data_IF_201338124519
#
_entry.id   IF_201338124519
#
_cell.length_a   1.000
_cell.length_b   1.000
_cell.length_c   1.000
_cell.angle_alpha   90.00
_cell.angle_beta   90.00
_cell.angle_gamma   90.00
#
_symmetry.space_group_name_H-M   'P 1'
#
loop_
_entity.id
_entity.type
_entity.pdbx_description
1 polymer ?
#
# COMPACT_ATOMS: atom_id res chain seq x y z
N UNK A 1 -7.29 -20.41 17.03
CA UNK A 1 -7.92 -19.04 16.77
C UNK A 1 -7.51 -18.83 15.47
N UNK A 2 -9.08 -18.30 15.22
CA UNK A 2 -9.36 -17.62 14.09
C UNK A 2 -8.77 -16.18 13.95
N UNK A 3 -7.78 -15.92 12.95
CA UNK A 3 -7.13 -14.70 12.45
C UNK A 3 -8.14 -13.93 12.25
N UNK A 4 -8.55 -12.90 13.24
CA UNK A 4 -9.63 -11.83 13.11
C UNK A 4 -9.11 -11.17 11.66
N UNK A 5 -9.54 -10.88 11.04
CA UNK A 5 -9.80 -10.31 9.52
C UNK A 5 -8.81 -8.45 9.62
N UNK A 6 -7.71 -8.25 8.98
CA UNK A 6 -7.44 -7.16 9.13
C UNK A 6 -7.53 -6.42 7.61
N UNK A 7 -8.93 -5.38 7.52
CA UNK A 7 -9.18 -5.12 6.09
C UNK A 7 -8.27 -4.05 5.50
N UNK A 8 -7.36 -2.95 6.51
CA UNK A 8 -6.77 -2.32 5.98
C UNK A 8 -5.01 -3.17 5.64
N UNK A 9 -4.85 -4.30 6.38
CA UNK A 9 -3.71 -4.96 5.80
C UNK A 9 -3.84 -5.96 4.86
N UNK A 10 -4.85 -6.85 4.15
CA UNK A 10 -5.12 -6.94 3.36
C UNK A 10 -5.49 -6.00 2.43
N UNK A 11 -5.97 -5.25 2.04
CA UNK A 11 -6.36 -3.81 0.98
C UNK A 11 -5.06 -2.97 0.74
N UNK A 12 -4.24 -2.97 1.84
CA UNK A 12 -2.72 -2.60 1.74
C UNK A 12 -1.82 -3.66 0.57
N UNK A 13 -1.98 -4.76 1.27
CA UNK A 13 -1.09 -6.01 0.64
C UNK A 13 -1.59 -6.33 -1.11
N UNK A 14 -2.88 -6.11 -1.31
CA UNK A 14 -2.96 -6.23 -2.37
C UNK A 14 -2.64 -5.49 -3.42
N UNK A 15 -2.72 -3.93 -2.99
CA UNK A 15 -2.49 -2.83 -3.92
C UNK A 15 -0.65 -2.80 -4.17
N UNK A 16 -0.17 -3.32 -3.07
CA UNK A 16 1.07 -3.60 -3.07
C UNK A 16 1.50 -4.93 -4.01
N UNK A 17 1.44 -5.93 -3.93
CA UNK A 17 1.16 -7.00 -5.25
C UNK A 17 0.31 -6.49 -6.64
N UNK A 18 -0.65 -5.33 -6.80
CA UNK A 18 -0.67 -5.09 -7.82
C UNK A 18 0.03 -4.51 -8.59
N UNK A 19 0.88 -3.30 -7.41
CA UNK A 19 1.75 -2.10 -7.78
C UNK A 19 3.54 -2.91 -8.22
N UNK A 20 3.88 -3.73 -7.93
CA UNK A 20 5.04 -4.53 -7.96
C UNK A 20 4.47 -5.60 -9.73
N UNK A 21 3.44 -6.07 -9.95
CA UNK A 21 3.12 -6.91 -11.16
C UNK A 21 3.15 -5.54 -11.86
N UNK A 22 2.71 -4.82 -11.78
CA UNK A 22 2.80 -3.47 -12.67
C UNK A 22 4.34 -3.27 -12.74
N UNK A 23 5.06 -2.79 -12.06
CA UNK A 23 6.60 -2.35 -12.18
C UNK A 23 7.50 -3.36 -12.67
N UNK A 24 7.36 -4.38 -12.82
CA UNK A 24 7.98 -5.77 -13.18
C UNK A 24 7.68 -5.98 -14.78
N UNK A 25 6.50 -5.39 -15.05
CA UNK A 25 5.94 -5.78 -16.80
C UNK A 25 6.38 -4.28 -17.30
N UNK A 26 6.44 -3.29 -16.78
CA UNK A 26 7.50 -2.07 -17.31
C UNK A 26 8.88 -2.52 -17.45
N UNK A 27 9.32 -3.05 -16.37
CA UNK A 27 10.82 -3.42 -16.17
C UNK A 27 10.96 -4.69 -17.43
N UNK A 28 10.10 -5.14 -17.62
CA UNK A 28 10.30 -6.05 -18.64
C UNK A 28 10.32 -5.19 -20.42
N UNK A 29 10.41 -4.10 -20.43
CA UNK A 29 10.58 -3.58 -21.66
C UNK A 29 11.49 -2.39 -21.70
N UNK A 30 12.02 -1.95 -20.37
CA UNK A 30 12.66 -1.11 -20.37
C UNK A 30 14.06 -1.29 -19.00
N UNK A 31 15.26 -0.88 -19.05
CA UNK A 31 16.60 -0.97 -18.23
C UNK A 31 15.72 -0.45 -16.95
N UNK A 32 15.83 -1.21 -15.63
CA UNK A 32 15.26 -0.62 -14.50
C UNK A 32 16.15 0.65 -13.75
N UNK A 33 17.39 1.14 -14.48
CA UNK A 33 18.13 2.04 -14.54
C UNK A 33 17.73 3.35 -15.33
N UNK A 34 17.24 3.38 -16.88
CA UNK A 34 16.72 4.27 -17.56
C UNK A 34 15.76 5.48 -16.80
N UNK A 35 16.26 6.39 -17.33
CA UNK A 35 15.15 7.65 -16.54
C UNK A 35 13.63 7.47 -17.04
N UNK A 36 13.47 6.92 -18.11
CA UNK A 36 12.32 6.34 -18.54
C UNK A 36 11.27 5.64 -17.51
N UNK A 37 12.22 4.07 -16.55
CA UNK A 37 11.69 3.75 -16.03
C UNK A 37 11.26 4.12 -14.70
N UNK A 38 12.13 4.96 -13.99
CA UNK A 38 12.51 5.38 -12.76
C UNK A 38 11.62 6.45 -12.50
N UNK A 39 11.00 7.34 -13.73
CA UNK A 39 9.90 8.78 -13.84
C UNK A 39 8.60 7.36 -13.57
N UNK A 40 7.74 6.72 -14.64
CA UNK A 40 7.01 5.49 -14.70
C UNK A 40 6.80 4.66 -13.11
N UNK A 41 8.02 4.70 -12.29
CA UNK A 41 7.89 4.17 -11.03
C UNK A 41 7.60 4.89 -10.50
N UNK A 42 8.26 5.99 -10.45
CA UNK A 42 7.38 7.46 -9.53
C UNK A 42 6.01 7.16 -9.25
N UNK A 43 6.03 7.79 -11.01
CA UNK A 43 4.07 8.04 -11.39
C UNK A 43 3.04 6.47 -10.59
N UNK A 44 3.84 5.01 -10.91
CA UNK A 44 2.86 4.30 -10.49
C UNK A 44 3.17 4.23 -8.71
N UNK A 45 4.10 4.22 -8.10
CA UNK A 45 4.03 4.14 -6.85
C UNK A 45 3.20 5.42 -6.06
N UNK A 46 3.26 6.63 -7.09
CA UNK A 46 2.60 7.81 -6.53
C UNK A 46 1.46 7.99 -6.57
N UNK A 47 0.61 7.02 -7.61
CA UNK A 47 -0.93 7.02 -7.73
C UNK A 47 -1.73 5.91 -7.05
N UNK A 48 -0.48 4.77 -6.72
CA UNK A 48 -1.06 3.23 -5.70
C UNK A 48 -1.08 4.30 -4.17
N UNK A 49 -0.11 4.64 -3.89
CA UNK A 49 0.00 5.59 -2.11
C UNK A 49 -1.54 6.61 -2.22
N UNK A 50 -1.51 7.20 -3.38
CA UNK A 50 -2.57 8.48 -3.23
C UNK A 50 -3.82 7.97 -2.63
N UNK A 51 -4.55 6.18 -3.72
CA UNK A 51 -5.07 6.32 -3.47
C UNK A 51 -5.72 5.39 -2.43
N UNK A 52 -4.26 4.96 -1.80
CA UNK A 52 -4.69 3.97 -0.65
C UNK A 52 -5.00 5.03 0.33
N UNK A 53 -4.30 6.34 0.56
CA UNK A 53 -4.33 6.88 1.48
C UNK A 53 -6.22 7.89 1.12
N UNK A 54 -6.24 7.83 0.12
CA UNK A 54 -8.07 8.34 0.15
C UNK A 54 -8.84 7.17 0.98
N UNK A 55 -8.34 5.81 -0.26
CA UNK A 55 -9.35 4.77 0.75
C UNK A 55 -9.64 4.37 1.86
N UNK A 56 -8.56 4.55 2.44
CA UNK A 56 -8.64 4.71 4.20
C UNK A 56 -8.60 5.94 5.05
N UNK A 57 -8.97 7.38 4.60
CA UNK A 57 -9.40 8.07 5.01
C UNK A 57 -10.97 7.61 5.27
N UNK A 58 -11.16 7.20 3.89
CA UNK A 58 -12.80 7.11 3.62
C UNK A 58 -13.28 6.31 4.82
N UNK A 59 -12.58 5.28 4.86
CA UNK A 59 -13.02 3.57 5.88
C UNK A 59 -12.80 3.91 6.98
N UNK A 60 -12.00 5.20 7.72
CA UNK A 60 -11.75 5.99 8.52
C UNK A 60 -13.41 6.57 9.31
N UNK A 61 -13.18 7.48 7.93
CA UNK A 61 -14.55 8.17 8.40
C UNK A 61 -15.52 7.39 8.38
N UNK A 62 -16.22 6.07 7.99
CA UNK A 62 -17.39 5.53 8.01
C UNK A 62 -17.19 4.23 9.30
N UNK A 63 -15.91 4.45 9.94
CA UNK A 63 -15.55 3.85 11.53
C UNK A 63 -15.59 2.29 11.27
N UNK A 64 -14.68 2.08 9.90
CA UNK A 64 -14.21 0.92 9.79
C UNK A 64 -12.58 0.47 9.71
N UNK A 65 -12.24 1.52 9.98
CA UNK A 65 -10.79 1.84 10.17
C UNK A 65 -10.19 2.81 11.24
N UNK A 66 -9.44 2.42 12.22
CA UNK A 66 -8.97 3.67 12.87
C UNK A 66 -7.42 3.76 12.42
N UNK A 67 -6.61 4.65 12.91
CA UNK A 67 -4.97 5.11 12.96
C UNK A 67 -4.59 3.66 13.73
N UNK A 68 -3.41 3.38 13.09
CA UNK A 68 -2.42 2.04 14.11
C UNK A 68 -1.35 2.66 15.56
N UNK A 69 -1.49 2.40 16.12
CA UNK A 69 -0.91 3.22 16.96
C UNK A 69 0.95 3.06 16.70
N UNK A 70 0.83 1.90 16.02
CA UNK A 70 2.80 2.02 15.83
C UNK A 70 3.09 2.95 14.78
N UNK A 71 2.54 3.77 14.59
CA UNK A 71 2.68 5.17 13.15
C UNK A 71 3.16 5.07 12.26
N UNK A 72 2.72 3.63 11.77
CA UNK A 72 3.28 3.18 10.09
C UNK A 72 2.91 4.02 9.47
N UNK A 73 3.50 3.95 8.00
CA UNK A 73 3.10 5.15 6.63
C UNK A 73 3.40 4.13 5.55
N UNK A 74 2.46 4.30 5.12
CA UNK A 74 2.30 3.96 3.37
C UNK A 74 3.41 3.51 2.93
N UNK A 75 4.24 4.85 2.85
CA UNK A 75 5.62 4.54 1.79
C UNK A 75 6.73 3.51 2.67
N UNK A 76 6.63 2.90 3.79
CA UNK A 76 7.59 2.13 4.43
C UNK A 76 7.52 0.89 4.35
N UNK A 77 6.32 0.59 3.59
CA UNK A 77 6.16 -1.09 3.12
C UNK A 77 5.90 -1.47 4.38
N UNK A 78 5.82 -2.75 4.07
CA UNK A 78 5.22 -3.97 5.06
C UNK A 78 6.00 -3.54 6.66
N UNK A 79 5.45 -4.27 7.65
CA UNK A 79 5.96 -3.96 8.78
C UNK A 79 5.38 -5.23 10.00
N UNK A 80 6.08 -5.85 10.42
CA UNK A 80 5.37 -6.80 11.22
C UNK A 80 4.78 -6.11 12.40
N UNK A 81 3.72 -5.30 12.31
CA UNK A 81 2.98 -5.50 12.68
C UNK A 81 1.04 -5.76 12.37
N UNK A 82 0.47 -5.07 13.39
CA UNK A 82 -1.04 -5.79 12.92
C UNK A 82 -1.56 -4.89 11.46
N UNK A 83 -1.28 -4.04 11.32
CA UNK A 83 -1.73 -3.10 10.47
C UNK A 83 -0.89 -3.66 9.33
N UNK A 84 0.14 -4.31 8.95
CA UNK A 84 1.21 -5.06 8.03
C UNK A 84 1.95 -3.93 6.89
N UNK A 85 2.18 -2.40 7.88
CA UNK A 85 2.44 -1.51 7.31
C UNK A 85 1.60 -0.58 6.74
N UNK A 86 -0.08 -0.96 6.65
CA UNK A 86 -0.76 -0.01 6.28
C UNK A 86 -1.25 1.50 6.63
N UNK A 87 -0.75 1.36 8.57
CA UNK A 87 -0.98 2.33 9.00
C UNK A 87 -2.45 3.02 9.57
N UNK A 88 -3.12 1.45 9.26
CA UNK A 88 -4.28 1.65 10.08
C UNK A 88 -4.75 -0.15 10.61
N UNK A 89 -5.71 -0.03 11.32
CA UNK A 89 -6.44 -1.17 11.52
C UNK A 89 -7.63 -1.09 11.89
N UNK A 90 -8.74 -2.89 11.72
CA UNK A 90 -9.97 -2.14 11.95
C UNK A 90 -10.30 -1.70 13.70
N UNK A 91 -11.48 -1.08 13.65
CA UNK A 91 -12.28 -0.46 14.73
C UNK A 91 -12.73 -1.41 15.82
#
# INVERSE_FOLDING_TARGET
>A
MSKKIQLAKIIFLEQLATMKAILDLVAFKLDKKSSEFLYMKKQIMNYTYGNLKKTFITLEEYKMLKHCPTKCKLRQGYKDCECGGSGYINV
#
